data_IF_437610531709
#
_entry.id   IF_437610531709
#
_cell.length_a   1.000
_cell.length_b   1.000
_cell.length_c   1.000
_cell.angle_alpha   90.00
_cell.angle_beta   90.00
_cell.angle_gamma   90.00
#
_symmetry.space_group_name_H-M   'P 1'
#
loop_
_entity.id
_entity.type
_entity.pdbx_description
1 polymer ?
#
# COMPACT_ATOMS: atom_id res chain seq x y z
N UNK A 1 24.47 6.65 22.72
CA UNK A 1 23.48 7.19 21.87
C UNK A 1 22.52 6.03 21.47
N UNK A 2 21.40 5.80 21.90
CA UNK A 2 20.77 4.55 21.88
C UNK A 2 18.92 4.59 22.44
N UNK A 3 19.05 5.87 22.80
CA UNK A 3 17.40 6.35 22.76
C UNK A 3 16.57 7.38 21.90
N UNK A 4 16.82 6.84 20.43
CA UNK A 4 16.33 8.03 19.40
C UNK A 4 15.84 6.58 19.03
N UNK A 5 16.61 5.35 18.56
CA UNK A 5 16.01 4.07 17.84
C UNK A 5 14.27 3.56 18.47
N UNK A 6 14.24 3.55 19.97
CA UNK A 6 13.26 3.43 20.89
C UNK A 6 11.91 4.16 20.22
N UNK A 7 12.08 5.08 21.08
CA UNK A 7 11.50 6.37 20.36
C UNK A 7 11.02 6.42 18.97
N UNK A 8 11.44 6.00 17.87
CA UNK A 8 11.36 6.28 16.62
C UNK A 8 10.24 5.00 16.47
N UNK A 9 10.41 3.60 16.92
CA UNK A 9 10.02 2.37 16.77
C UNK A 9 8.14 2.50 17.65
N UNK A 10 8.92 3.17 18.90
CA UNK A 10 7.01 3.44 19.65
C UNK A 10 6.20 4.23 18.73
N UNK A 11 6.72 5.50 18.17
CA UNK A 11 6.02 6.41 17.68
C UNK A 11 5.61 5.57 16.09
N UNK A 12 6.53 4.99 15.40
CA UNK A 12 6.25 4.22 14.42
C UNK A 12 4.60 3.51 14.41
N UNK A 13 4.97 2.41 15.68
CA UNK A 13 3.94 1.61 16.08
C UNK A 13 2.55 2.26 16.08
N UNK A 14 2.38 3.73 17.08
CA UNK A 14 1.43 4.19 16.92
C UNK A 14 0.78 4.53 15.87
N UNK A 15 1.47 5.16 15.12
CA UNK A 15 1.00 5.57 13.83
C UNK A 15 0.65 4.33 12.64
N UNK A 16 0.66 2.96 13.15
CA UNK A 16 0.53 1.61 12.18
C UNK A 16 -0.90 1.51 13.14
N UNK A 17 -1.09 1.55 14.33
CA UNK A 17 -2.30 1.23 14.84
C UNK A 17 -3.20 2.56 15.01
N UNK A 18 -3.06 3.68 14.86
CA UNK A 18 -3.87 4.45 14.08
C UNK A 18 -4.78 4.10 12.66
N UNK A 19 -3.82 3.87 12.20
CA UNK A 19 -3.81 4.13 10.45
C UNK A 19 -4.75 2.77 10.29
N UNK A 20 -4.12 1.75 11.13
CA UNK A 20 -5.07 0.05 10.89
C UNK A 20 -6.90 0.75 11.06
N UNK A 21 -6.15 0.90 12.62
CA UNK A 21 -7.68 1.59 13.67
C UNK A 21 -8.64 2.26 12.83
N UNK A 22 -8.47 3.26 11.75
CA UNK A 22 -8.79 3.69 10.60
C UNK A 22 -9.61 2.74 9.72
N UNK A 23 -8.67 1.68 8.94
CA UNK A 23 -8.89 0.83 8.14
C UNK A 23 -10.19 -0.01 8.61
N UNK A 24 -9.45 -0.47 9.43
CA UNK A 24 -11.07 -1.42 10.12
C UNK A 24 -11.96 -1.10 9.92
N UNK A 25 -12.30 0.15 10.79
CA UNK A 25 -13.46 0.97 10.86
C UNK A 25 -13.60 1.22 9.05
N UNK A 26 -13.43 1.71 8.49
CA UNK A 26 -13.74 1.92 7.34
C UNK A 26 -14.16 0.75 6.45
N UNK A 27 -13.51 -0.38 6.91
CA UNK A 27 -14.09 -1.56 6.07
C UNK A 27 -15.24 -2.22 6.56
N UNK A 28 -15.54 -1.61 8.17
CA UNK A 28 -16.56 -2.22 8.87
C UNK A 28 -17.88 -1.50 8.19
N UNK A 29 -17.64 0.05 7.71
CA UNK A 29 -18.61 0.66 7.21
C UNK A 29 -18.92 0.65 5.94
N UNK A 30 -17.89 0.63 5.17
CA UNK A 30 -18.40 -0.28 3.69
C UNK A 30 -19.24 -1.43 3.67
N UNK A 31 -18.99 -2.24 4.35
CA UNK A 31 -19.59 -3.82 4.81
C UNK A 31 -21.27 -3.49 4.69
N UNK A 32 -21.44 -2.33 5.93
CA UNK A 32 -22.66 -1.99 6.12
C UNK A 32 -23.42 -1.22 5.00
N UNK A 33 -22.70 -0.27 4.71
CA UNK A 33 -22.96 0.52 3.33
C UNK A 33 -23.22 -0.17 2.13
N UNK A 34 -22.58 -1.49 2.11
CA UNK A 34 -22.79 -2.05 0.32
C UNK A 34 -21.78 -1.09 -0.70
N UNK A 35 -20.85 -0.18 -0.28
CA UNK A 35 -19.44 0.57 -0.97
C UNK A 35 -18.24 -0.74 -1.37
N UNK A 36 -18.28 -0.88 -2.34
CA UNK A 36 -17.04 -1.55 -2.05
C UNK A 36 -15.74 -1.06 -2.26
N UNK A 37 -14.96 -0.78 -1.39
CA UNK A 37 -13.82 -0.07 -1.23
C UNK A 37 -12.27 -1.14 -1.35
N UNK A 38 -12.38 -1.80 -2.10
CA UNK A 38 -11.52 -2.85 -2.26
C UNK A 38 -10.28 -2.18 -3.48
N UNK A 39 -9.37 -1.98 -3.45
CA UNK A 39 -8.21 -2.29 -4.06
C UNK A 39 -8.85 -3.20 -5.76
N UNK A 40 -8.48 -2.17 -6.88
CA UNK A 40 -8.98 -3.28 -7.70
C UNK A 40 -7.32 -3.85 -7.97
N UNK A 41 -8.32 -5.17 -8.59
CA UNK A 41 -6.88 -6.22 -8.90
C UNK A 41 -6.62 -6.06 -10.52
N UNK A 42 -5.58 -6.67 -10.51
CA UNK A 42 -4.94 -6.54 -11.77
C UNK A 42 -5.36 -7.18 -12.63
N UNK A 43 -5.61 -8.74 -12.28
CA UNK A 43 -6.12 -9.29 -13.38
C UNK A 43 -7.35 -9.48 -13.69
N UNK A 44 -8.11 -8.66 -12.95
CA UNK A 44 -9.97 -8.02 -13.34
C UNK A 44 -9.26 -7.23 -14.26
N UNK A 45 -8.53 -6.33 -14.23
CA UNK A 45 -8.23 -5.23 -15.49
C UNK A 45 -7.27 -5.75 -16.89
N UNK A 46 -6.76 -6.66 -16.32
CA UNK A 46 -5.54 -7.29 -17.79
C UNK A 46 -6.62 -8.12 -18.47
N UNK A 47 -7.52 -9.06 -17.63
CA UNK A 47 -8.61 -9.70 -18.80
C UNK A 47 -10.12 -9.22 -19.12
N UNK A 48 -10.33 -7.59 -18.70
CA UNK A 48 -11.07 -6.97 -19.43
C UNK A 48 -9.86 -5.89 -20.71
N UNK A 49 -8.99 -5.78 -20.74
CA UNK A 49 -8.10 -4.78 -21.49
C UNK A 49 -7.75 -5.68 -22.56
N UNK A 50 -7.60 -7.03 -23.03
CA UNK A 50 -6.91 -7.88 -24.04
C UNK A 50 -5.35 -7.25 -24.33
N UNK A 51 -4.69 -7.76 -23.11
CA UNK A 51 -3.51 -6.99 -22.94
C UNK A 51 -2.64 -8.06 -23.98
N UNK A 52 -2.02 -7.20 -24.81
CA UNK A 52 -1.15 -8.09 -26.36
C UNK A 52 0.27 -7.67 -25.78
N UNK A 53 0.20 -6.63 -25.79
CA UNK A 53 2.28 -6.59 -25.29
C UNK A 53 2.52 -6.13 -24.05
N UNK A 54 3.63 -5.99 -23.40
CA UNK A 54 4.19 -5.69 -22.09
C UNK A 54 5.67 -5.16 -22.55
N UNK A 55 6.30 -4.16 -21.71
CA UNK A 55 7.30 -3.10 -22.30
C UNK A 55 7.71 -2.85 -20.59
N UNK A 56 9.49 -2.96 -20.52
CA UNK A 56 9.48 -2.79 -19.29
C UNK A 56 10.04 -1.24 -19.16
N UNK A 57 10.21 -0.34 -18.66
CA UNK A 57 9.93 1.09 -18.79
C UNK A 57 11.02 1.39 -17.27
N UNK A 58 11.19 0.99 -17.16
CA UNK A 58 12.69 1.11 -16.03
C UNK A 58 12.20 2.33 -14.33
N UNK A 59 12.75 2.66 -13.94
CA UNK A 59 12.84 3.47 -13.19
C UNK A 59 12.44 4.98 -13.23
N UNK A 60 11.21 5.19 -12.68
CA UNK A 60 9.89 6.32 -13.31
C UNK A 60 9.85 7.04 -11.72
N UNK A 61 9.31 8.39 -11.62
CA UNK A 61 8.39 9.34 -10.84
C UNK A 61 6.81 8.83 -11.36
N UNK A 62 6.55 8.41 -10.02
CA UNK A 62 4.70 7.67 -10.23
C UNK A 62 4.04 8.38 -9.60
N UNK A 63 2.95 9.39 -9.84
CA UNK A 63 2.06 10.22 -9.12
C UNK A 63 1.20 8.69 -8.34
N UNK A 64 1.41 9.17 -6.64
CA UNK A 64 0.53 8.01 -5.89
C UNK A 64 -1.01 8.05 -6.43
N UNK A 65 -1.71 9.10 -6.71
CA UNK A 65 -3.06 8.70 -7.14
C UNK A 65 -3.56 8.10 -8.49
N UNK A 66 -2.55 8.05 -9.15
CA UNK A 66 -2.51 6.75 -10.31
C UNK A 66 -2.21 5.48 -9.61
N UNK A 67 -1.63 4.80 -8.27
CA UNK A 67 -1.43 3.55 -7.99
C UNK A 67 -3.46 3.43 -7.41
N UNK A 68 -4.10 2.84 -8.43
CA UNK A 68 -5.33 2.34 -7.80
C UNK A 68 -5.58 0.75 -7.83
N UNK A 69 -4.49 -0.12 -8.26
CA UNK A 69 -4.62 -1.50 -7.12
C UNK A 69 -3.35 -2.40 -6.55
N UNK A 70 -3.08 -3.79 -6.69
CA UNK A 70 -1.82 -4.57 -6.60
C UNK A 70 -1.90 -5.99 -7.52
N UNK A 71 -0.95 -6.37 -7.43
CA UNK A 71 -0.74 -7.73 -7.86
C UNK A 71 -0.87 -8.64 -6.92
N UNK A 72 -1.93 -9.59 -6.37
CA UNK A 72 -2.16 -10.29 -5.75
C UNK A 72 -2.10 -9.94 -4.21
N UNK A 73 -2.14 -8.65 -3.78
CA UNK A 73 -2.13 -8.46 -2.42
C UNK A 73 -3.18 -7.24 -2.21
N UNK A 74 -4.45 -7.68 -2.83
CA UNK A 74 -5.58 -6.42 -2.54
C UNK A 74 -6.48 -6.79 -1.27
N UNK A 75 -6.35 -7.58 -0.60
CA UNK A 75 -6.78 -8.24 0.23
C UNK A 75 -6.03 -7.68 1.97
N UNK A 76 -4.68 -7.25 1.40
CA UNK A 76 -4.05 -6.49 2.82
C UNK A 76 -4.64 -5.36 3.13
N UNK A 77 -4.64 -4.37 2.21
CA UNK A 77 -4.91 -2.94 2.10
C UNK A 77 -5.98 -2.72 1.99
N UNK A 78 -6.84 -1.56 2.18
CA UNK A 78 -8.03 -0.66 1.79
C UNK A 78 -7.85 -0.19 0.53
N UNK A 79 -8.75 0.91 0.07
CA UNK A 79 -8.37 1.11 -1.60
C UNK A 79 -8.01 2.12 -1.26
N UNK A 80 -6.98 2.84 -0.21
CA UNK A 80 -5.98 4.16 0.26
C UNK A 80 -5.06 3.39 0.75
N UNK A 81 -4.80 1.81 0.29
CA UNK A 81 -3.37 1.64 0.49
C UNK A 81 -3.05 1.41 2.49
N UNK A 82 -4.38 1.49 2.98
CA UNK A 82 -3.96 1.12 4.63
C UNK A 82 -3.92 0.05 4.80
N UNK A 83 -3.00 -0.44 5.96
CA UNK A 83 -2.68 -1.88 6.29
C UNK A 83 -4.03 -2.82 6.80
N UNK A 84 -4.59 -3.53 6.24
CA UNK A 84 -5.99 -4.47 7.16
C UNK A 84 -5.28 -5.36 8.19
N UNK A 85 -4.16 -5.86 7.65
CA UNK A 85 -3.58 -6.93 8.92
C UNK A 85 -2.63 -6.60 9.44
N UNK A 86 -2.65 -7.32 10.87
CA UNK A 86 -1.47 -7.40 11.92
C UNK A 86 -0.18 -7.55 11.34
N UNK A 87 0.15 -8.76 10.40
CA UNK A 87 1.24 -9.05 9.95
C UNK A 87 2.00 -7.93 9.28
N UNK A 88 1.66 -7.37 9.16
CA UNK A 88 2.36 -5.97 8.34
C UNK A 88 2.81 -4.92 9.17
N UNK A 89 2.74 -5.05 10.32
CA UNK A 89 2.84 -3.88 11.45
C UNK A 89 4.76 -3.87 11.77
N UNK A 90 5.89 -5.14 11.48
CA UNK A 90 6.85 -4.69 11.49
C UNK A 90 7.49 -4.43 10.67
N UNK A 91 6.93 -4.62 8.88
CA UNK A 91 7.33 -4.42 8.31
C UNK A 91 7.24 -2.48 8.17
N UNK A 92 6.09 -1.93 8.11
CA UNK A 92 5.47 -1.05 8.78
C UNK A 92 6.17 0.16 9.12
N UNK A 93 6.91 -0.64 11.01
CA UNK A 93 7.68 0.25 11.47
C UNK A 93 8.97 0.35 11.13
N UNK A 94 9.38 -1.13 10.25
CA UNK A 94 11.04 -1.00 10.30
C UNK A 94 10.84 -0.02 8.64
N UNK A 95 10.02 0.32 7.58
CA UNK A 95 10.00 1.50 6.90
C UNK A 95 9.62 2.62 7.12
N UNK A 96 8.83 2.90 8.15
CA UNK A 96 8.97 4.24 8.71
C UNK A 96 10.21 4.99 9.45
N UNK A 97 10.87 3.91 10.08
CA UNK A 97 12.23 4.30 10.78
C UNK A 97 13.26 4.62 9.63
N UNK A 98 13.55 4.20 9.18
CA UNK A 98 14.03 3.95 7.68
C UNK A 98 13.89 4.94 6.97
N UNK A 99 12.48 5.55 6.78
CA UNK A 99 12.11 6.92 5.91
C UNK A 99 12.56 7.94 7.10
N UNK A 100 12.15 7.69 8.84
CA UNK A 100 12.56 8.79 9.64
C UNK A 100 14.43 9.36 9.46
N UNK A 101 15.59 8.43 9.26
CA UNK A 101 16.45 7.87 8.67
C UNK A 101 16.91 8.22 7.39
N UNK A 102 15.92 9.06 6.59
CA UNK A 102 17.04 9.28 5.27
C UNK A 102 17.18 7.91 4.41
N UNK A 103 17.07 6.66 5.30
CA UNK A 103 17.50 5.67 4.39
C UNK A 103 17.07 5.20 3.18
N UNK A 104 18.03 5.19 1.94
CA UNK A 104 17.12 4.89 0.54
C UNK A 104 16.28 3.72 0.33
N UNK A 105 15.30 3.45 0.69
CA UNK A 105 14.07 2.84 0.49
C UNK A 105 14.38 1.84 -1.41
N UNK A 106 14.56 0.90 -1.63
CA UNK A 106 14.53 0.15 -3.02
C UNK A 106 12.65 0.82 -3.49
N UNK A 107 12.74 1.06 -4.73
CA UNK A 107 11.59 0.99 -5.89
C UNK A 107 10.91 0.16 -5.88
N UNK A 108 9.61 0.43 -5.64
CA UNK A 108 8.33 -0.46 -5.92
C UNK A 108 7.98 -1.07 -7.21
N UNK A 109 8.25 -2.14 -7.37
CA UNK A 109 7.03 -2.52 -8.87
C UNK A 109 6.19 -2.30 -8.99
N UNK A 110 5.61 -2.07 -10.65
CA UNK A 110 4.79 -1.14 -10.51
C UNK A 110 4.24 -2.07 -12.06
N UNK A 111 2.89 -2.04 -12.31
CA UNK A 111 2.76 -3.16 -13.80
C UNK A 111 1.45 -1.54 -14.21
N UNK A 112 2.14 -1.04 -15.36
CA UNK A 112 1.00 0.09 -15.94
C UNK A 112 -0.04 -0.71 -16.70
N UNK A 113 -1.08 -0.60 -16.49
CA UNK A 113 -2.60 -0.65 -17.58
C UNK A 113 -3.17 0.41 -18.13
N UNK A 114 -3.10 0.82 -18.93
CA UNK A 114 -3.64 2.56 -19.74
C UNK A 114 -2.95 3.72 -18.82
N UNK A 115 -3.86 4.21 -17.99
CA UNK A 115 -2.78 5.36 -17.09
C UNK A 115 -3.18 4.72 -15.52
N UNK A 116 -3.47 3.43 -14.90
CA UNK A 116 -3.41 3.11 -13.88
C UNK A 116 -2.00 2.75 -13.39
N UNK A 117 -1.94 2.50 -12.21
CA UNK A 117 -0.32 1.79 -11.76
C UNK A 117 -1.25 0.43 -10.57
N UNK A 118 -0.79 -0.85 -10.81
CA UNK A 118 -1.13 -2.41 -9.70
C UNK A 118 0.79 -2.51 -9.39
#
# INVERSE_FOLDING_TARGET
>A
MFGTTEQQRSRAQAAFHRLHNQATRRQLWSRITRQRQELLSLETVTTANHVHNASHRGVQSVPVEKIRGSEGRTHDFDATFRPLKAESLERWVNIAVAHERDEILPAVDLIQVDDLYF
#
